data_IF_107595323712
#
_entry.id   IF_107595323712
#
_cell.length_a   1.000
_cell.length_b   1.000
_cell.length_c   1.000
_cell.angle_alpha   90.00
_cell.angle_beta   90.00
_cell.angle_gamma   90.00
#
_symmetry.space_group_name_H-M   'P 1'
#
loop_
_entity.id
_entity.type
_entity.pdbx_description
1 polymer ?
#
# COMPACT_ATOMS: atom_id res chain seq x y z
N UNK A 1 -27.41 3.48 -16.40
CA UNK A 1 -28.89 2.58 -16.00
C UNK A 1 -27.99 1.27 -15.00
N UNK A 2 -27.30 0.59 -16.12
CA UNK A 2 -26.74 0.15 -15.44
C UNK A 2 -25.24 0.43 -14.33
N UNK A 3 -24.60 1.07 -14.80
CA UNK A 3 -23.44 1.89 -13.63
C UNK A 3 -24.01 2.39 -12.89
N UNK A 4 -25.26 2.75 -12.23
CA UNK A 4 -25.78 3.01 -11.10
C UNK A 4 -26.03 2.72 -10.20
N UNK A 5 -26.42 1.23 -10.64
CA UNK A 5 -26.61 -0.13 -9.93
C UNK A 5 -25.56 -0.57 -9.08
N UNK A 6 -24.70 -1.11 -10.54
CA UNK A 6 -23.36 -1.21 -9.77
C UNK A 6 -22.78 -0.24 -8.49
N UNK A 7 -22.37 0.76 -8.97
CA UNK A 7 -21.83 2.07 -8.08
C UNK A 7 -22.62 1.92 -6.69
N UNK A 8 -23.89 1.93 -6.73
CA UNK A 8 -24.57 1.83 -5.07
C UNK A 8 -24.50 0.10 -4.65
N UNK A 9 -24.33 -0.38 -5.41
CA UNK A 9 -23.85 -1.96 -4.57
C UNK A 9 -22.51 -1.31 -4.46
N UNK A 10 -21.55 -1.11 -4.83
CA UNK A 10 -20.11 -0.40 -4.22
C UNK A 10 -20.00 0.28 -2.96
N UNK A 11 -21.04 1.45 -3.29
CA UNK A 11 -21.38 2.36 -1.90
C UNK A 11 -22.01 1.48 -0.55
N UNK A 12 -22.73 0.51 -0.92
CA UNK A 12 -23.52 -0.14 0.39
C UNK A 12 -22.67 -1.72 0.71
N UNK A 13 -21.66 -2.22 -0.12
CA UNK A 13 -20.83 -2.77 0.60
C UNK A 13 -19.48 -2.05 1.25
N UNK A 14 -19.56 -0.51 1.16
CA UNK A 14 -18.39 0.27 1.05
C UNK A 14 -19.10 0.44 2.88
N UNK A 15 -20.26 1.55 2.92
CA UNK A 15 -21.18 1.07 4.29
C UNK A 15 -21.10 -0.21 4.74
N UNK A 16 -21.98 -1.05 5.53
CA UNK A 16 -22.04 -2.50 5.88
C UNK A 16 -20.25 -2.72 6.42
N UNK A 17 -19.10 -2.87 5.08
CA UNK A 17 -18.22 -1.70 5.29
C UNK A 17 -17.18 -2.03 7.01
N UNK A 18 -17.02 -0.76 7.87
CA UNK A 18 -17.52 0.25 7.83
C UNK A 18 -18.52 0.29 9.40
N UNK A 19 -19.76 -0.47 8.76
CA UNK A 19 -21.03 -0.66 9.71
C UNK A 19 -21.07 -2.01 10.55
N UNK A 20 -20.18 -2.88 9.89
CA UNK A 20 -21.09 -4.34 10.09
C UNK A 20 -20.21 -5.15 10.52
N UNK A 21 -19.29 -4.63 10.80
CA UNK A 21 -18.04 -5.86 11.33
C UNK A 21 -17.99 -5.39 12.81
N UNK A 22 -17.90 -6.16 13.54
CA UNK A 22 -17.71 -6.25 14.95
C UNK A 22 -16.07 -6.47 15.03
N UNK A 23 -15.68 -5.02 15.84
CA UNK A 23 -14.21 -5.25 15.91
C UNK A 23 -13.60 -6.27 16.74
N UNK A 24 -12.57 -7.00 15.62
CA UNK A 24 -11.96 -8.04 16.36
C UNK A 24 -11.11 -7.66 16.91
N UNK A 25 -10.31 -8.05 18.03
CA UNK A 25 -9.50 -7.47 18.77
C UNK A 25 -8.25 -8.68 18.42
N UNK A 26 -8.49 -9.81 17.54
CA UNK A 26 -7.48 -10.84 17.27
C UNK A 26 -7.00 -10.63 15.83
N UNK A 27 -7.70 -9.40 15.14
CA UNK A 27 -7.40 -8.98 13.75
C UNK A 27 -6.28 -7.83 13.55
N UNK A 28 -5.41 -7.70 12.68
CA UNK A 28 -4.59 -6.75 12.94
C UNK A 28 -5.15 -5.19 11.73
N UNK A 29 -5.69 -6.15 10.56
CA UNK A 29 -5.93 -5.29 9.60
C UNK A 29 -7.73 -4.49 10.03
N UNK A 30 -8.03 -3.35 9.89
CA UNK A 30 -9.79 -3.11 9.92
C UNK A 30 -10.40 -3.76 8.99
N UNK A 31 -11.53 -4.00 8.84
CA UNK A 31 -12.75 -4.11 7.84
C UNK A 31 -12.04 -4.01 6.62
N UNK A 32 -12.56 -2.39 6.40
CA UNK A 32 -12.32 -1.86 4.99
C UNK A 32 -10.83 -2.07 4.91
N UNK A 33 -9.44 -2.16 5.89
CA UNK A 33 -8.44 -2.14 4.97
C UNK A 33 -7.87 -3.52 4.35
N UNK A 34 -9.05 -4.75 4.92
CA UNK A 34 -8.91 -6.00 3.85
C UNK A 34 -9.41 -6.07 3.03
N UNK A 35 -10.35 -5.22 2.88
CA UNK A 35 -11.24 -5.10 1.50
C UNK A 35 -10.56 -4.08 0.66
N UNK A 36 -9.95 -3.15 0.76
CA UNK A 36 -8.71 -2.40 0.25
C UNK A 36 -7.82 -3.25 -0.61
N UNK A 37 -7.36 -4.11 0.15
CA UNK A 37 -6.03 -5.23 0.01
C UNK A 37 -6.86 -5.92 -0.72
N UNK A 38 -8.06 -6.44 -0.53
CA UNK A 38 -8.44 -8.00 -1.12
C UNK A 38 -9.09 -7.16 -2.72
N UNK A 39 -9.28 -6.27 -3.11
CA UNK A 39 -9.78 -5.65 -4.45
C UNK A 39 -8.25 -5.75 -5.76
N UNK A 40 -8.60 -6.64 -6.32
CA UNK A 40 -7.72 -6.56 -7.64
C UNK A 40 -7.82 -5.94 -8.85
N UNK A 41 -9.03 -4.91 -8.75
CA UNK A 41 -9.11 -3.61 -9.34
C UNK A 41 -7.85 -3.13 -10.05
N UNK A 42 -7.29 -3.22 -11.34
CA UNK A 42 -6.03 -2.31 -12.06
C UNK A 42 -6.54 -0.90 -11.42
N UNK A 43 -7.33 -0.42 -11.02
CA UNK A 43 -7.50 1.12 -11.17
C UNK A 43 -8.60 0.54 -9.81
N UNK A 44 -7.35 1.11 -8.30
CA UNK A 44 -8.53 1.54 -7.28
C UNK A 44 -8.66 2.96 -7.11
N UNK A 45 -9.69 3.56 -6.42
CA UNK A 45 -9.68 4.86 -5.63
C UNK A 45 -10.27 4.53 -4.64
N UNK A 46 -9.48 5.01 -3.59
CA UNK A 46 -10.02 4.98 -1.88
C UNK A 46 -10.24 6.85 -1.43
N UNK A 47 -11.69 6.95 -1.25
CA UNK A 47 -11.70 8.11 -0.62
C UNK A 47 -11.89 7.70 0.69
N UNK A 48 -10.72 8.56 1.29
CA UNK A 48 -10.33 8.20 2.84
C UNK A 48 -10.47 9.52 3.49
N UNK A 49 -11.43 9.82 4.97
CA UNK A 49 -10.95 10.34 6.38
C UNK A 49 -9.66 10.50 6.86
N UNK A 50 -8.77 11.68 7.58
CA UNK A 50 -7.46 11.39 8.19
C UNK A 50 -7.69 10.28 9.31
N UNK A 51 -6.27 9.74 9.38
CA UNK A 51 -6.28 9.48 10.55
C UNK A 51 -6.90 7.54 10.62
N UNK A 52 -7.21 7.03 8.93
CA UNK A 52 -7.51 5.73 9.27
C UNK A 52 -6.91 4.88 8.85
N UNK A 53 -5.29 5.06 8.43
CA UNK A 53 -4.72 4.21 8.36
C UNK A 53 -4.33 3.27 7.43
N UNK A 54 -5.28 4.05 6.49
CA UNK A 54 -5.56 3.50 4.68
C UNK A 54 -3.60 3.29 4.13
N UNK A 55 -3.36 4.12 4.29
CA UNK A 55 -1.27 3.92 4.15
C UNK A 55 -1.07 2.82 4.45
N UNK A 56 -1.33 2.24 5.65
CA UNK A 56 -0.27 1.52 6.35
C UNK A 56 -1.03 0.55 6.00
N UNK A 57 -2.12 0.20 5.75
CA UNK A 57 -2.73 -0.89 4.86
C UNK A 57 -2.01 -1.27 3.59
N UNK A 58 -1.66 -0.09 2.63
CA UNK A 58 -1.11 -0.10 1.27
C UNK A 58 0.27 -0.49 1.42
N UNK A 59 0.88 -0.15 2.54
CA UNK A 59 1.89 -0.49 2.44
C UNK A 59 1.85 -2.02 3.01
N UNK A 60 1.24 -2.82 4.07
CA UNK A 60 1.40 -4.05 3.74
C UNK A 60 1.15 -4.87 2.72
N UNK A 61 0.05 -4.31 1.75
CA UNK A 61 -0.33 -5.06 0.25
C UNK A 61 1.62 -5.07 -0.15
N UNK A 62 1.65 -3.65 -0.62
CA UNK A 62 2.83 -3.39 -1.49
C UNK A 62 4.23 -4.02 -1.13
N UNK A 63 4.86 -4.15 0.16
CA UNK A 63 5.46 -5.43 0.88
C UNK A 63 4.88 -7.25 0.72
N UNK A 64 3.97 -6.81 0.64
CA UNK A 64 3.61 -8.41 0.42
C UNK A 64 3.55 -8.96 -1.03
N UNK A 65 3.62 -7.78 -2.02
CA UNK A 65 3.29 -7.88 -3.36
C UNK A 65 4.94 -8.22 -3.91
N UNK A 66 6.03 -7.15 -3.60
CA UNK A 66 7.26 -6.91 -3.78
C UNK A 66 7.81 -8.04 -3.29
N UNK A 67 7.07 -9.38 -2.34
CA UNK A 67 7.78 -10.02 -2.11
C UNK A 67 7.79 -11.59 -2.80
N UNK A 68 6.51 -11.41 -3.22
CA UNK A 68 6.20 -12.48 -4.12
C UNK A 68 7.19 -12.49 -5.32
N UNK A 69 7.10 -14.38 -5.56
CA UNK A 69 7.57 -14.55 -7.07
C UNK A 69 7.00 -14.22 -8.18
N UNK A 70 7.46 -13.59 -9.18
CA UNK A 70 6.84 -13.84 -10.76
C UNK A 70 5.24 -14.72 -11.11
N UNK A 71 5.80 -15.55 -10.95
CA UNK A 71 4.36 -16.43 -10.71
C UNK A 71 3.29 -16.48 -9.71
N UNK A 72 3.43 -15.91 -8.70
CA UNK A 72 2.73 -15.64 -8.02
C UNK A 72 1.67 -14.14 -7.94
N UNK A 73 2.37 -13.47 -9.21
CA UNK A 73 1.60 -12.00 -9.40
C UNK A 73 2.95 -10.77 -8.94
N UNK A 74 4.33 -11.70 -8.03
CA UNK A 74 4.99 -10.47 -7.55
C UNK A 74 5.82 -9.28 -8.44
N UNK A 75 5.86 -7.85 -8.28
CA UNK A 75 6.18 -6.57 -9.42
C UNK A 75 6.86 -5.54 -8.15
N UNK A 76 7.21 -4.66 -8.95
CA UNK A 76 8.08 -3.69 -8.45
C UNK A 76 6.59 -2.46 -8.14
N UNK A 77 6.56 -1.90 -6.66
CA UNK A 77 5.53 -1.24 -6.05
C UNK A 77 6.26 0.17 -6.35
N UNK A 78 5.30 1.06 -6.51
CA UNK A 78 5.81 2.86 -6.55
C UNK A 78 4.84 3.18 -5.98
N UNK A 79 5.45 4.22 -4.95
CA UNK A 79 4.77 5.36 -4.06
C UNK A 79 5.17 6.61 -5.01
N UNK A 80 4.35 7.92 -4.93
CA UNK A 80 4.65 8.66 -5.03
C UNK A 80 3.93 9.94 -3.73
N UNK A 81 4.54 10.35 -3.24
CA UNK A 81 3.89 10.94 -2.01
C UNK A 81 4.26 12.52 -2.61
N UNK A 82 3.49 13.69 -2.13
CA UNK A 82 4.03 14.82 -1.83
C UNK A 82 4.66 15.58 -1.16
N UNK A 83 5.44 14.97 -0.59
CA UNK A 83 6.65 15.38 0.18
C UNK A 83 7.50 14.56 0.36
N UNK A 84 8.66 14.69 0.91
CA UNK A 84 9.53 13.97 1.33
C UNK A 84 9.22 13.19 2.55
N UNK A 85 8.73 13.50 3.57
CA UNK A 85 8.14 13.16 4.95
C UNK A 85 7.30 11.72 4.54
N UNK A 86 6.85 12.15 3.27
CA UNK A 86 5.43 10.99 3.09
C UNK A 86 5.92 10.19 2.42
N UNK A 87 7.30 10.25 1.70
CA UNK A 87 7.24 9.05 1.12
C UNK A 87 8.54 8.24 1.95
N UNK A 88 9.11 8.66 3.13
CA UNK A 88 10.01 7.99 4.21
C UNK A 88 8.92 7.31 4.65
N UNK A 89 8.04 8.08 5.65
CA UNK A 89 7.08 7.32 6.46
C UNK A 89 6.05 6.54 5.34
N UNK A 90 6.25 6.29 4.28
CA UNK A 90 5.67 4.79 3.28
C UNK A 90 6.98 3.85 3.43
N UNK A 91 7.79 3.93 3.17
CA UNK A 91 8.69 3.13 2.76
C UNK A 91 9.17 2.29 4.28
N UNK A 92 8.95 3.19 5.04
CA UNK A 92 9.23 2.95 6.68
C UNK A 92 8.24 1.94 6.90
N UNK A 93 6.75 2.21 6.78
CA UNK A 93 5.74 1.00 7.03
C UNK A 93 6.03 0.11 6.24
N UNK A 94 6.52 -0.16 5.14
CA UNK A 94 7.09 -1.15 3.70
C UNK A 94 7.70 -2.02 4.36
N UNK A 95 8.84 -1.34 5.41
CA UNK A 95 10.04 -2.40 6.29
C UNK A 95 9.20 -2.98 7.27
N UNK A 96 8.74 -2.19 8.21
CA UNK A 96 7.68 -2.67 9.39
C UNK A 96 6.78 -3.84 8.70
N UNK A 97 6.44 -3.78 7.82
CA UNK A 97 5.81 -4.70 7.44
C UNK A 97 6.30 -6.43 6.74
N UNK A 98 7.38 -6.16 5.85
CA UNK A 98 8.39 -6.86 5.50
C UNK A 98 8.87 -7.83 6.53
N UNK A 99 9.30 -7.32 7.71
CA UNK A 99 9.71 -7.53 8.84
C UNK A 99 8.49 -8.89 9.45
N UNK A 100 7.68 -8.07 9.58
CA UNK A 100 5.96 -8.69 10.38
C UNK A 100 5.87 -10.11 9.44
N UNK A 101 6.20 -10.26 8.06
CA UNK A 101 5.63 -11.30 7.47
C UNK A 101 7.14 -12.38 7.45
N UNK A 102 8.48 -11.86 7.99
CA UNK A 102 9.19 -12.10 7.29
C UNK A 102 10.01 -12.38 6.12
N UNK A 103 9.45 -11.56 5.56
CA UNK A 103 10.20 -11.52 4.19
C UNK A 103 11.51 -10.90 4.43
N UNK A 104 12.92 -11.85 3.03
CA UNK A 104 13.64 -11.02 3.27
C UNK A 104 14.00 -10.07 1.88
N UNK A 105 14.23 -9.10 2.76
CA UNK A 105 14.77 -7.86 1.96
C UNK A 105 15.98 -6.95 2.75
N UNK A 106 16.27 -6.07 1.74
CA UNK A 106 17.63 -5.30 2.03
C UNK A 106 16.85 -4.04 3.44
N UNK A 107 18.30 -3.52 3.90
CA UNK A 107 17.25 -2.09 4.81
C UNK A 107 16.95 -1.38 3.64
N UNK A 108 16.36 -0.26 4.06
CA UNK A 108 15.68 1.27 3.33
C UNK A 108 17.07 1.61 3.01
N UNK A 109 17.15 1.91 1.50
CA UNK A 109 18.01 2.53 0.96
C UNK A 109 17.93 4.09 0.18
N UNK A 110 18.40 4.99 0.38
CA UNK A 110 18.17 6.27 0.08
C UNK A 110 18.84 6.98 -0.88
N UNK A 111 18.60 7.12 -1.69
CA UNK A 111 19.13 7.80 -3.30
C UNK A 111 18.51 8.86 -3.57
N UNK A 112 19.32 10.11 -3.71
CA UNK A 112 18.95 11.45 -4.22
C UNK A 112 19.75 12.10 -5.51
N UNK A 113 18.78 11.94 -6.81
CA UNK A 113 18.90 12.08 -8.26
C UNK A 113 18.88 13.98 -8.49
N UNK A 114 19.96 14.14 -8.55
CA UNK A 114 20.57 15.41 -9.01
C UNK A 114 19.63 15.95 -10.22
N UNK A 115 18.72 16.71 -9.97
CA UNK A 115 17.72 16.84 -11.40
C UNK A 115 17.97 18.88 -11.53
N UNK A 116 18.01 19.72 -12.76
CA UNK A 116 18.20 20.74 -12.59
C UNK A 116 17.18 22.07 -12.14
N UNK A 117 16.11 21.29 -11.93
CA UNK A 117 15.02 21.87 -11.68
C UNK A 117 14.54 21.75 -10.23
N UNK A 118 14.44 20.19 -10.17
CA UNK A 118 13.75 19.70 -8.91
C UNK A 118 14.73 18.51 -8.09
N UNK A 119 15.66 18.17 -7.09
CA UNK A 119 15.81 16.98 -6.97
C UNK A 119 15.19 15.66 -6.07
N UNK A 120 14.98 14.88 -6.77
CA UNK A 120 14.02 13.67 -6.95
C UNK A 120 14.48 12.66 -5.70
N UNK A 121 14.20 12.72 -4.54
CA UNK A 121 14.44 11.70 -3.45
C UNK A 121 13.73 10.62 -3.29
N UNK A 122 14.26 9.73 -3.38
CA UNK A 122 14.00 8.10 -3.43
C UNK A 122 14.07 7.62 -2.46
N UNK A 123 13.50 6.63 -1.76
CA UNK A 123 13.73 5.85 -0.30
C UNK A 123 13.34 4.54 -1.59
N UNK A 124 14.17 2.91 -1.21
CA UNK A 124 13.62 1.76 -1.36
C UNK A 124 13.93 0.51 -0.85
N UNK A 125 13.25 -0.41 -0.78
CA UNK A 125 13.81 -1.78 -0.25
C UNK A 125 13.18 -2.81 -1.37
N UNK A 126 14.90 -3.52 -1.31
CA UNK A 126 14.74 -4.32 -2.59
C UNK A 126 14.47 -5.65 -1.27
N UNK A 127 13.30 -6.51 -2.57
CA UNK A 127 12.93 -7.83 -2.00
C UNK A 127 14.21 -8.90 -2.57
N UNK A 128 14.07 -10.53 -1.58
CA UNK A 128 14.72 -11.35 -2.43
C UNK A 128 14.40 -12.19 -4.16
N UNK A 129 12.57 -11.65 -3.67
CA UNK A 129 12.65 -11.95 -5.26
C UNK A 129 12.70 -11.26 -6.68
N UNK A 130 13.57 -10.03 -6.29
CA UNK A 130 13.91 -9.35 -7.21
C UNK A 130 12.90 -8.26 -7.64
N UNK A 131 12.11 -8.11 -6.99
CA UNK A 131 11.01 -6.34 -6.96
C UNK A 131 11.79 -5.60 -5.88
N UNK A 132 10.58 -4.66 -6.08
CA UNK A 132 11.07 -3.21 -4.95
C UNK A 132 10.05 -2.89 -4.58
N UNK A 133 10.52 -2.23 -3.64
CA UNK A 133 9.16 -0.70 -3.12
C UNK A 133 10.06 0.19 -3.31
N UNK A 134 9.50 1.52 -3.79
CA UNK A 134 10.49 2.85 -4.19
C UNK A 134 9.09 3.94 -3.90
N UNK A 135 9.27 4.77 -2.84
CA UNK A 135 8.99 6.01 -2.39
C UNK A 135 9.70 6.86 -2.86
N UNK A 136 9.06 7.94 -3.72
CA UNK A 136 9.48 9.00 -4.45
C UNK A 136 8.68 10.24 -3.95
N UNK A 137 9.38 11.35 -4.26
CA UNK A 137 8.97 12.97 -3.60
C UNK A 137 9.60 14.12 -4.20
#
# INVERSE_FOLDING_TARGET
MLATQEHQLLNNQSATAILSSEFDPSEVLLPYQRRWIADDSQLKIGEKSRRTGLTWAEAADSSLTASKSTSEGGEDVFYVGSTKDMAREFIDACAMWAKAYNCACDDVIEEVFDDEDKDILTYMINFASGFKVKALS
#
